data_IF_152682179763
#
_entry.id   IF_152682179763
#
_cell.length_a   1.000
_cell.length_b   1.000
_cell.length_c   1.000
_cell.angle_alpha   90.00
_cell.angle_beta   90.00
_cell.angle_gamma   90.00
#
_symmetry.space_group_name_H-M   'P 1'
#
loop_
_entity.id
_entity.type
_entity.pdbx_description
1 polymer ?
#
# COMPACT_ATOMS: atom_id res chain seq x y z
N UNK A 1 10.56 9.44 -18.02
CA UNK A 1 9.71 10.90 -17.27
C UNK A 1 8.35 10.68 -17.43
N UNK A 2 7.90 10.92 -16.38
CA UNK A 2 6.78 9.79 -15.69
C UNK A 2 5.36 11.48 -16.52
N UNK A 3 4.52 11.15 -16.88
CA UNK A 3 3.22 11.26 -17.85
C UNK A 3 2.59 11.84 -16.93
N UNK A 4 2.84 11.26 -15.46
CA UNK A 4 1.66 12.18 -14.43
C UNK A 4 1.86 13.01 -13.06
N UNK A 5 3.09 13.75 -13.63
CA UNK A 5 3.24 15.27 -12.58
C UNK A 5 2.94 16.28 -13.26
N UNK A 6 1.42 16.12 -14.20
CA UNK A 6 1.10 17.28 -14.43
C UNK A 6 -0.69 17.06 -14.02
N UNK A 7 -1.13 16.01 -13.64
CA UNK A 7 -2.12 16.11 -12.86
C UNK A 7 -2.88 16.45 -11.91
N UNK A 8 -1.71 16.55 -10.87
CA UNK A 8 -2.26 16.80 -9.42
C UNK A 8 -1.35 18.55 -9.80
N UNK A 9 -2.58 19.63 -9.32
CA UNK A 9 -2.20 20.75 -8.65
C UNK A 9 -1.29 20.75 -7.81
N UNK A 10 -0.43 21.06 -7.07
CA UNK A 10 0.48 20.89 -5.54
C UNK A 10 -0.80 21.43 -5.21
N UNK A 11 -0.83 20.64 -3.92
CA UNK A 11 -1.81 20.81 -2.89
C UNK A 11 -0.42 21.92 -1.95
N UNK A 12 -0.52 22.39 -1.47
CA UNK A 12 0.83 23.04 -0.72
C UNK A 12 0.85 22.40 1.03
N UNK A 13 2.27 22.04 1.09
CA UNK A 13 2.17 20.96 2.53
C UNK A 13 1.29 21.36 3.31
N UNK A 14 1.42 22.36 3.69
CA UNK A 14 0.24 23.04 4.78
C UNK A 14 -1.32 22.90 4.98
N UNK A 15 -1.56 22.01 4.04
CA UNK A 15 -2.87 21.77 4.00
C UNK A 15 -2.96 20.63 4.12
N UNK A 16 -1.71 19.49 3.43
CA UNK A 16 -2.42 17.91 4.01
C UNK A 16 -2.27 17.80 5.50
N UNK A 17 -3.83 17.06 5.71
CA UNK A 17 -4.49 16.55 7.45
C UNK A 17 -3.49 14.93 7.10
N UNK A 18 -2.02 15.00 7.50
CA UNK A 18 -1.59 13.68 8.28
C UNK A 18 -2.21 12.59 8.72
N UNK A 19 -3.39 13.38 9.58
CA UNK A 19 -4.69 12.15 10.80
C UNK A 19 -5.07 11.11 9.00
N UNK A 20 -5.00 11.42 8.34
CA UNK A 20 -6.08 10.51 7.47
C UNK A 20 -5.52 9.34 7.20
N UNK A 21 -3.83 9.26 7.44
CA UNK A 21 -3.24 7.81 7.49
C UNK A 21 -3.80 7.15 8.74
N UNK A 22 -4.14 7.82 9.45
CA UNK A 22 -4.72 6.58 11.12
C UNK A 22 -5.83 5.93 10.52
N UNK A 23 -6.57 6.85 9.87
CA UNK A 23 -7.73 6.33 9.04
C UNK A 23 -7.23 4.88 8.23
N UNK A 24 -6.42 5.00 7.29
CA UNK A 24 -6.26 4.13 6.51
C UNK A 24 -5.86 2.82 7.09
N UNK A 25 -4.82 2.94 8.44
CA UNK A 25 -4.01 2.16 8.98
C UNK A 25 -5.07 1.32 9.48
N UNK A 26 -5.94 2.07 10.62
CA UNK A 26 -7.10 1.47 10.90
C UNK A 26 -8.17 0.43 9.68
N UNK A 27 -8.33 0.89 8.56
CA UNK A 27 -8.89 0.04 7.63
C UNK A 27 -8.43 -1.08 7.59
N UNK A 28 -6.75 -0.92 6.86
CA UNK A 28 -5.86 -1.80 5.98
C UNK A 28 -5.87 -2.84 7.72
N UNK A 29 -5.31 -2.19 8.39
CA UNK A 29 -4.44 -3.33 9.53
C UNK A 29 -5.61 -3.99 10.51
N UNK A 30 -7.27 -3.53 10.62
CA UNK A 30 -8.38 -4.13 11.30
C UNK A 30 -8.15 -3.40 12.45
N UNK A 31 -7.73 -2.31 12.63
CA UNK A 31 -7.52 -1.36 14.21
C UNK A 31 -6.05 -2.42 14.76
N UNK A 32 -5.04 -3.12 14.19
CA UNK A 32 -4.19 -3.44 14.86
C UNK A 32 -3.43 -2.16 15.96
N UNK A 33 -3.33 -2.57 17.30
CA UNK A 33 -2.92 -1.45 17.94
C UNK A 33 -1.25 -0.98 18.29
N UNK A 34 -0.22 -1.98 17.25
CA UNK A 34 1.10 -1.75 16.78
C UNK A 34 1.06 -0.98 15.82
N UNK A 35 0.44 -1.30 14.63
CA UNK A 35 0.04 -0.29 13.42
C UNK A 35 -0.22 0.92 13.70
N UNK A 36 -1.49 1.25 14.34
CA UNK A 36 -1.71 2.51 14.97
C UNK A 36 -0.77 2.82 15.86
N UNK A 37 0.33 2.86 16.50
CA UNK A 37 1.29 3.31 17.44
C UNK A 37 2.43 3.79 16.24
N UNK A 38 2.64 2.52 15.44
CA UNK A 38 4.01 3.02 14.21
C UNK A 38 3.69 4.44 13.61
N UNK A 39 2.55 3.86 12.72
CA UNK A 39 1.94 5.25 11.74
C UNK A 39 1.40 6.30 12.78
N UNK A 40 1.01 6.63 14.07
CA UNK A 40 0.85 7.81 14.75
C UNK A 40 2.24 8.31 14.97
N UNK A 41 3.70 7.66 15.16
CA UNK A 41 4.72 8.01 15.27
C UNK A 41 5.65 8.54 14.34
N UNK A 42 4.93 7.97 13.23
CA UNK A 42 5.56 8.13 11.43
C UNK A 42 4.92 9.61 11.26
N UNK A 43 3.95 10.02 11.21
CA UNK A 43 3.40 11.36 10.96
C UNK A 43 3.05 12.43 12.41
N UNK A 44 3.68 11.93 13.29
CA UNK A 44 3.74 12.83 14.88
C UNK A 44 5.43 13.50 14.96
N UNK A 45 6.04 12.31 14.37
CA UNK A 45 7.70 12.58 14.87
C UNK A 45 8.77 12.02 13.34
N UNK A 46 8.12 12.35 12.35
CA UNK A 46 8.45 11.98 10.95
C UNK A 46 10.07 11.88 10.88
N UNK A 47 10.55 13.04 11.27
CA UNK A 47 12.44 12.97 11.17
C UNK A 47 12.67 11.65 11.97
N UNK A 48 12.37 11.33 13.20
CA UNK A 48 12.78 10.52 14.17
C UNK A 48 12.63 9.22 13.68
N UNK A 49 11.54 8.89 13.08
CA UNK A 49 11.28 7.74 12.60
C UNK A 49 11.85 7.52 11.61
N UNK A 50 11.90 8.65 10.16
CA UNK A 50 13.18 8.16 9.16
C UNK A 50 14.55 7.77 9.49
N UNK A 51 14.71 8.59 10.86
CA UNK A 51 15.83 8.23 11.04
C UNK A 51 16.85 7.12 11.83
N UNK A 52 15.26 6.71 12.98
CA UNK A 52 15.76 5.35 12.99
C UNK A 52 15.10 3.48 11.83
N UNK A 53 14.60 4.53 10.99
CA UNK A 53 14.41 3.64 9.81
C UNK A 53 15.34 3.65 8.47
N UNK A 54 16.28 4.11 8.80
CA UNK A 54 17.70 5.01 7.40
C UNK A 54 17.31 4.36 5.95
N UNK A 55 17.81 2.61 6.83
CA UNK A 55 18.21 2.00 6.23
C UNK A 55 16.97 1.49 5.15
N UNK A 56 15.87 1.31 5.54
CA UNK A 56 14.77 0.92 4.36
C UNK A 56 14.65 1.98 3.35
N UNK A 57 15.00 3.07 3.78
CA UNK A 57 14.70 4.65 2.89
C UNK A 57 16.11 4.29 1.72
N UNK A 58 17.36 4.15 2.47
CA UNK A 58 18.70 4.02 1.47
C UNK A 58 18.75 2.74 0.40
N UNK A 59 17.79 1.71 1.13
CA UNK A 59 17.80 0.47 0.32
C UNK A 59 16.55 0.12 -0.79
N UNK A 60 15.58 1.42 -0.61
CA UNK A 60 14.86 1.75 -1.83
C UNK A 60 15.95 2.79 -2.82
N UNK A 61 16.61 3.44 -2.89
CA UNK A 61 17.55 4.45 -3.55
C UNK A 61 16.66 5.50 -2.86
N UNK A 62 15.93 6.11 -1.72
CA UNK A 62 14.77 6.93 -1.41
C UNK A 62 16.14 8.38 -1.31
N UNK A 63 16.46 9.30 -1.82
CA UNK A 63 17.33 10.03 -1.34
C UNK A 63 16.67 10.90 -0.41
N UNK A 64 16.96 10.68 1.00
CA UNK A 64 16.37 11.66 2.21
C UNK A 64 16.72 13.38 2.12
N UNK A 65 17.52 13.57 0.96
CA UNK A 65 17.50 15.27 1.47
C UNK A 65 16.90 15.52 0.01
N UNK A 66 16.23 15.15 -1.12
CA UNK A 66 15.40 15.20 -2.02
C UNK A 66 13.67 15.42 -1.75
N UNK A 67 13.55 14.20 -1.80
CA UNK A 67 12.31 13.72 -1.14
C UNK A 67 11.25 14.52 -0.13
N UNK A 68 10.55 15.20 -0.30
CA UNK A 68 9.16 15.59 0.48
C UNK A 68 8.93 15.03 1.38
N UNK A 69 8.57 15.31 2.58
CA UNK A 69 7.62 15.16 3.92
C UNK A 69 6.38 14.02 3.55
N UNK A 70 5.64 14.45 2.77
CA UNK A 70 4.81 13.86 2.28
C UNK A 70 4.63 12.45 1.92
N UNK A 71 5.61 12.22 0.82
CA UNK A 71 6.33 10.96 0.14
C UNK A 71 7.02 10.17 1.08
N UNK A 72 7.29 11.00 2.00
CA UNK A 72 8.82 10.09 2.64
C UNK A 72 7.59 9.59 3.79
N UNK A 73 6.42 10.24 4.66
CA UNK A 73 5.31 9.70 5.26
C UNK A 73 4.91 8.55 4.23
N UNK A 74 4.28 8.47 3.32
CA UNK A 74 3.74 7.48 1.99
C UNK A 74 4.64 6.16 2.32
N UNK A 75 6.01 6.03 1.92
CA UNK A 75 6.66 5.06 1.52
C UNK A 75 6.80 4.36 3.21
N UNK A 76 6.98 5.04 4.32
CA UNK A 76 7.42 4.75 5.57
C UNK A 76 6.03 4.34 6.10
N UNK A 77 4.69 4.50 5.80
CA UNK A 77 3.29 4.05 6.01
C UNK A 77 3.17 2.65 4.97
N UNK A 78 3.72 2.95 3.62
CA UNK A 78 3.94 1.15 3.29
C UNK A 78 4.67 0.35 3.88
N UNK A 79 5.71 0.53 4.52
CA UNK A 79 7.08 -0.02 5.45
C UNK A 79 6.56 -0.53 6.45
N UNK A 80 5.43 0.45 6.67
CA UNK A 80 4.98 -0.36 8.15
C UNK A 80 3.89 -1.39 8.04
N UNK A 81 2.84 -1.32 6.82
CA UNK A 81 2.03 -2.52 6.77
C UNK A 81 3.17 -3.79 6.22
N UNK A 82 3.88 -3.75 5.77
CA UNK A 82 4.67 -5.04 5.00
C UNK A 82 4.90 -5.36 6.55
N UNK A 83 5.99 -4.58 7.42
CA UNK A 83 6.88 -5.11 8.56
C UNK A 83 5.63 -5.65 8.77
N UNK A 84 4.45 -5.46 9.36
CA UNK A 84 3.71 -5.79 9.77
C UNK A 84 2.62 -7.33 9.37
N UNK A 85 2.89 -6.96 8.15
CA UNK A 85 2.40 -8.42 7.57
C UNK A 85 0.75 -7.86 7.22
N UNK A 86 0.79 -6.71 6.92
CA UNK A 86 -1.11 -6.06 6.50
C UNK A 86 -0.64 -5.80 4.92
N UNK A 87 0.15 -5.90 4.03
CA UNK A 87 0.16 -5.63 2.82
C UNK A 87 1.57 -6.51 2.62
N UNK A 88 1.99 -6.66 0.96
CA UNK A 88 3.25 -6.97 0.48
C UNK A 88 3.17 -6.37 -0.32
N UNK A 89 4.73 -6.26 -0.74
CA UNK A 89 5.21 -5.69 -1.91
C UNK A 89 5.60 -7.15 -3.07
N UNK A 90 5.32 -6.99 -4.17
CA UNK A 90 5.70 -7.60 -5.40
C UNK A 90 6.83 -6.94 -6.14
N UNK A 91 7.52 -7.85 -6.83
CA UNK A 91 8.07 -7.19 -7.90
C UNK A 91 7.14 -8.18 -9.28
N UNK A 92 7.29 -6.96 -10.71
CA UNK A 92 6.62 -7.42 -11.28
C UNK A 92 6.47 -8.91 -11.86
N UNK A 93 7.87 -8.97 -11.89
CA UNK A 93 8.82 -10.18 -12.47
C UNK A 93 8.10 -11.80 -11.59
N UNK A 94 7.83 -11.10 -10.24
CA UNK A 94 7.21 -12.43 -9.22
C UNK A 94 6.81 -13.39 -9.78
N UNK A 95 7.17 -14.88 -9.34
CA UNK A 95 6.86 -16.06 -10.24
C UNK A 95 5.82 -16.16 -9.21
N UNK A 96 4.52 -17.15 -10.08
CA UNK A 96 3.17 -17.55 -9.48
C UNK A 96 3.10 -18.12 -8.11
N UNK A 97 3.76 -19.04 -7.87
CA UNK A 97 4.07 -20.20 -6.33
C UNK A 97 4.34 -18.80 -5.59
N UNK A 98 5.38 -17.75 -5.83
CA UNK A 98 5.94 -16.80 -4.44
C UNK A 98 4.41 -15.58 -4.49
N UNK A 99 3.80 -15.60 -5.69
CA UNK A 99 2.94 -14.41 -5.25
C UNK A 99 1.92 -15.22 -4.38
N UNK A 100 1.45 -16.56 -4.77
CA UNK A 100 0.15 -16.92 -4.18
C UNK A 100 0.46 -17.55 -2.46
N UNK A 101 2.12 -17.79 -2.29
CA UNK A 101 2.51 -17.87 -0.98
C UNK A 101 2.36 -16.86 -0.25
N UNK A 102 3.11 -15.82 -0.43
CA UNK A 102 2.94 -14.67 0.54
C UNK A 102 2.31 -13.39 0.13
N UNK A 103 1.28 -14.07 -0.60
CA UNK A 103 -0.12 -13.53 -0.11
C UNK A 103 -1.35 -13.64 0.42
N UNK A 104 -1.20 -15.21 0.59
CA UNK A 104 -1.68 -16.28 1.61
C UNK A 104 -1.06 -15.71 3.24
N UNK A 105 0.39 -15.41 2.86
CA UNK A 105 0.63 -14.83 4.85
C UNK A 105 0.14 -13.54 4.80
N UNK A 106 -0.52 -12.79 4.13
CA UNK A 106 -0.76 -11.56 4.84
C UNK A 106 -1.85 -11.67 5.85
N UNK A 107 -2.17 -11.17 6.78
CA UNK A 107 -2.91 -10.61 8.16
C UNK A 107 -4.82 -10.95 7.33
N UNK A 108 -4.73 -9.99 7.08
CA UNK A 108 -5.93 -9.48 6.55
C UNK A 108 -6.68 -10.78 5.64
N UNK A 109 -5.46 -11.11 4.46
CA UNK A 109 -5.82 -13.06 3.97
C UNK A 109 -6.95 -13.83 5.06
N UNK A 110 -5.90 -13.54 6.11
CA UNK A 110 -6.23 -15.52 6.70
C UNK A 110 -7.67 -14.70 7.67
N UNK A 111 -7.97 -13.17 8.22
CA UNK A 111 -9.05 -12.87 8.79
C UNK A 111 -9.96 -12.97 8.05
N UNK A 112 -10.06 -12.73 7.04
CA UNK A 112 -11.38 -12.91 5.68
C UNK A 112 -11.53 -14.19 5.38
N UNK A 113 -10.95 -14.99 6.00
CA UNK A 113 -10.97 -16.31 5.19
C UNK A 113 -10.66 -16.51 3.81
N UNK A 114 -10.66 -15.80 3.44
CA UNK A 114 -9.88 -15.69 1.72
C UNK A 114 -9.67 -17.56 0.88
N UNK A 115 -9.88 -17.16 -0.05
CA UNK A 115 -9.44 -18.42 -1.06
C UNK A 115 -9.03 -17.60 -2.21
N UNK A 116 -7.52 -18.28 -2.72
CA UNK A 116 -6.95 -18.00 -4.01
C UNK A 116 -7.91 -18.46 -5.29
N UNK A 117 -8.36 -17.86 -6.30
CA UNK A 117 -8.84 -18.51 -7.40
C UNK A 117 -7.51 -19.22 -8.31
N UNK A 118 -7.96 -20.12 -8.77
CA UNK A 118 -7.14 -20.51 -9.48
C UNK A 118 -6.54 -20.04 -10.86
N UNK A 119 -4.95 -19.69 -10.75
CA UNK A 119 -4.46 -18.74 -11.25
C UNK A 119 -3.79 -19.36 -12.30
N UNK A 120 -3.06 -18.72 -13.51
CA UNK A 120 -2.09 -19.66 -14.63
C UNK A 120 -1.27 -18.76 -14.74
N UNK A 121 0.36 -19.46 -15.09
CA UNK A 121 1.61 -18.80 -15.24
C UNK A 121 1.47 -18.32 -16.96
N UNK A 122 0.33 -18.51 -17.72
CA UNK A 122 0.62 -17.78 -19.23
C UNK A 122 0.30 -16.86 -18.83
N UNK A 123 0.04 -15.95 -17.90
CA UNK A 123 0.48 -14.69 -18.24
C UNK A 123 1.05 -13.99 -16.91
N UNK A 124 2.48 -14.50 -16.98
CA UNK A 124 3.59 -13.59 -16.02
C UNK A 124 3.68 -12.69 -15.64
N UNK A 125 2.20 -12.04 -15.08
CA UNK A 125 2.27 -10.68 -14.64
C UNK A 125 1.17 -10.65 -13.36
N UNK A 126 1.82 -9.83 -12.17
CA UNK A 126 1.27 -10.03 -11.09
C UNK A 126 0.26 -8.97 -11.53
N UNK A 127 0.04 -7.72 -12.41
CA UNK A 127 -1.10 -7.08 -12.34
C UNK A 127 -2.60 -8.08 -13.05
N UNK A 128 -2.37 -8.97 -13.92
CA UNK A 128 -3.47 -9.96 -14.90
C UNK A 128 -3.69 -10.93 -13.57
N UNK A 129 -2.87 -11.54 -12.84
CA UNK A 129 -3.52 -12.21 -11.79
C UNK A 129 -3.60 -11.04 -10.20
N UNK A 130 -4.09 -10.12 -10.14
CA UNK A 130 -4.58 -8.93 -9.60
C UNK A 130 -5.72 -9.18 -10.09
N UNK A 131 -6.31 -8.73 -11.15
CA UNK A 131 -7.32 -8.89 -11.97
C UNK A 131 -8.65 -10.12 -11.51
N UNK A 132 -7.28 -11.01 -12.06
CA UNK A 132 -8.29 -11.78 -12.04
C UNK A 132 -8.75 -12.27 -10.50
N UNK A 133 -8.34 -12.14 -9.29
CA UNK A 133 -8.73 -12.32 -8.04
C UNK A 133 -9.67 -11.30 -8.11
N UNK A 134 -9.54 -10.21 -8.37
CA UNK A 134 -10.51 -9.03 -8.19
C UNK A 134 -11.72 -9.45 -8.54
N UNK A 135 -11.64 -9.71 -9.84
CA UNK A 135 -13.06 -10.32 -10.80
C UNK A 135 -13.88 -11.33 -10.02
N UNK A 136 -13.11 -11.85 -8.71
CA UNK A 136 -13.69 -13.39 -8.71
C UNK A 136 -14.13 -12.52 -6.84
N UNK A 137 -13.02 -11.96 -6.51
CA UNK A 137 -13.44 -11.35 -4.96
C UNK A 137 -15.04 -10.57 -4.93
N UNK A 138 -15.20 -9.60 -5.70
CA UNK A 138 -15.68 -8.39 -5.72
C UNK A 138 -17.20 -8.87 -5.32
N UNK A 139 -17.38 -10.45 -6.31
CA UNK A 139 -18.78 -10.94 -5.88
C UNK A 139 -19.15 -11.55 -4.48
N UNK A 140 -17.87 -11.48 -3.46
CA UNK A 140 -17.66 -11.89 -2.13
C UNK A 140 -17.55 -10.87 -1.59
N UNK A 141 -17.37 -9.53 -1.79
CA UNK A 141 -17.22 -8.03 -1.43
C UNK A 141 -15.90 -7.73 -0.82
N UNK A 142 -14.95 -8.28 -1.50
CA UNK A 142 -13.32 -8.21 -0.97
C UNK A 142 -12.50 -7.70 -2.57
N UNK A 143 -11.83 -7.04 -2.09
CA UNK A 143 -10.73 -7.04 -3.22
C UNK A 143 -9.31 -6.97 -2.75
N UNK A 144 -8.17 -6.75 -3.87
CA UNK A 144 -7.10 -6.50 -3.23
C UNK A 144 -6.51 -5.25 -4.02
N UNK A 145 -6.35 -3.94 -3.06
CA UNK A 145 -6.14 -2.95 -3.82
C UNK A 145 -4.35 -2.69 -3.39
N UNK A 146 -3.90 -2.10 -4.50
CA UNK A 146 -2.75 -1.05 -4.44
C UNK A 146 -2.47 -0.19 -3.79
N UNK A 147 -1.32 0.21 -2.89
CA UNK A 147 -0.78 1.26 -2.85
C UNK A 147 0.52 2.02 -3.62
N UNK A 148 0.19 3.10 -4.83
CA UNK A 148 1.11 3.02 -5.28
C UNK A 148 2.19 4.06 -5.02
N UNK A 149 3.40 3.17 -5.19
CA UNK A 149 4.66 3.62 -4.76
C UNK A 149 5.72 4.42 -6.03
N UNK A 150 5.05 4.47 -6.84
CA UNK A 150 5.62 5.10 -8.24
C UNK A 150 7.45 4.13 -8.13
N UNK A 151 6.98 2.66 -8.38
CA UNK A 151 8.28 1.79 -8.93
C UNK A 151 7.83 0.83 -9.62
N UNK A 152 8.66 -0.53 -9.60
CA UNK A 152 8.13 -1.35 -10.85
C UNK A 152 7.61 -2.66 -10.07
N UNK A 153 6.96 -2.46 -8.39
CA UNK A 153 6.39 -3.44 -7.60
C UNK A 153 5.37 -2.51 -7.65
N UNK A 154 4.44 -3.75 -6.96
CA UNK A 154 3.32 -3.40 -6.23
C UNK A 154 3.32 -3.79 -5.07
N UNK A 155 2.52 -3.35 -4.03
CA UNK A 155 2.31 -3.28 -2.45
C UNK A 155 1.00 -3.26 -2.83
N UNK A 156 0.38 -4.20 -1.92
CA UNK A 156 -1.06 -5.06 -2.37
C UNK A 156 -1.41 -5.37 -0.94
N UNK A 157 -2.51 -5.30 -0.87
CA UNK A 157 -3.55 -6.20 0.69
C UNK A 157 -4.96 -6.10 0.50
N UNK A 158 -5.52 -7.29 0.89
CA UNK A 158 -6.94 -7.52 0.35
C UNK A 158 -7.87 -6.26 1.55
N UNK A 159 -8.79 -6.18 1.20
CA UNK A 159 -9.60 -5.44 1.85
C UNK A 159 -11.02 -5.44 1.32
N UNK A 160 -12.15 -5.44 2.02
CA UNK A 160 -13.82 -5.32 1.72
C UNK A 160 -13.83 -3.99 0.78
N UNK A 161 -14.39 -4.73 -0.50
CA UNK A 161 -15.09 -3.54 -1.55
C UNK A 161 -15.64 -2.21 -1.20
N UNK A 162 -16.11 -2.77 0.19
CA UNK A 162 -17.42 -1.62 0.91
C UNK A 162 -15.93 -0.09 1.62
N UNK A 163 -14.53 -0.36 1.26
CA UNK A 163 -13.90 0.49 1.91
C UNK A 163 -12.47 1.08 1.51
N UNK A 164 -13.03 1.02 -0.45
CA UNK A 164 -12.12 1.31 -1.42
C UNK A 164 -12.20 2.50 -1.64
N UNK A 165 -13.43 3.01 -2.03
CA UNK A 165 -13.91 4.39 -2.55
C UNK A 165 -13.28 5.58 -0.82
N UNK A 166 -13.53 5.32 -0.08
CA UNK A 166 -12.73 6.03 0.91
C UNK A 166 -10.94 5.81 0.88
N UNK A 167 -10.57 4.56 0.35
CA UNK A 167 -9.38 4.95 0.39
C UNK A 167 -8.64 5.71 -0.72
N UNK A 168 -9.31 5.32 -2.06
CA UNK A 168 -8.98 6.31 -3.25
C UNK A 168 -9.26 8.01 -2.98
N UNK A 169 -10.43 8.16 -2.61
CA UNK A 169 -10.91 9.61 -2.30
C UNK A 169 -9.74 10.40 -1.48
N UNK A 170 -9.69 9.62 0.00
CA UNK A 170 -8.84 10.28 0.86
C UNK A 170 -7.17 10.38 0.14
N UNK A 171 -6.83 9.34 0.04
CA UNK A 171 -5.37 9.57 -0.75
C UNK A 171 -4.92 10.05 -1.67
N UNK A 172 -6.14 10.73 -2.70
CA UNK A 172 -5.67 11.60 -3.59
C UNK A 172 -5.90 13.35 -2.77
N UNK A 173 -6.58 13.28 -1.50
CA UNK A 173 -6.06 15.02 -1.36
C UNK A 173 -5.09 14.97 -0.77
N UNK A 174 -4.21 13.62 -0.08
CA UNK A 174 -2.68 13.65 0.21
C UNK A 174 -1.67 14.02 -0.97
N UNK A 175 -2.17 13.66 -2.09
CA UNK A 175 -1.40 13.34 -3.56
C UNK A 175 -0.59 12.55 -3.64
N UNK A 176 -1.43 11.04 -2.93
CA UNK A 176 -0.73 10.21 -2.90
C UNK A 176 -2.08 8.99 -3.67
N UNK A 177 -1.69 7.70 -4.08
CA UNK A 177 -2.95 6.39 -4.66
C UNK A 177 -2.82 5.69 -3.97
N UNK A 178 -4.19 5.03 -3.42
CA UNK A 178 -4.36 3.79 -3.39
C UNK A 178 -5.65 3.60 -4.61
N UNK A 179 -5.54 2.51 -5.33
CA UNK A 179 -6.95 1.75 -6.52
C UNK A 179 -6.58 0.44 -6.62
N UNK A 180 -7.68 0.44 -7.15
CA UNK A 180 -8.45 -1.06 -6.85
C UNK A 180 -7.55 -1.48 -8.49
N UNK A 181 -6.29 -2.74 -8.70
CA UNK A 181 -6.13 -2.86 -10.26
C UNK A 181 -6.80 -4.05 -11.46
#
# INVERSE_FOLDING_TARGET
MGFFSKLFGGTNEAEIDFNVYLEFAKLISLDDEKVLSEVKELITRTDAFISKNKEFYENRGIDLGKWKRPRLIWMGFADILINNGFAEEFDWKCELECFESLLAEIKSFKVYDLELPPLTEDKNDVYEWIKTINTIWQEQGFCLMQMYIDSDSYVIFPIEASKTEFLETESKKINEMFMIC
#
